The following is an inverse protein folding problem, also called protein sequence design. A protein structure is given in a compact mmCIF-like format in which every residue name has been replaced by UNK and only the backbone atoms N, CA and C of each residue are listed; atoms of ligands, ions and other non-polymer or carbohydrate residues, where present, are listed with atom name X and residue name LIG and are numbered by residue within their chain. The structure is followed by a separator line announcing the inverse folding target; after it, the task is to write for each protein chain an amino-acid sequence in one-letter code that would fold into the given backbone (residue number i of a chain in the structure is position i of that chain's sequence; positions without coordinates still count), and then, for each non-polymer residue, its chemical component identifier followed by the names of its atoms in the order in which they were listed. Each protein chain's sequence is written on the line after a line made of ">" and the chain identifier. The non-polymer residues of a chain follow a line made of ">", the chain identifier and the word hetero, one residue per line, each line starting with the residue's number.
data_IF_135313760529
#
_entry.id   IF_135313760529
#
_cell.length_a   1.000
_cell.length_b   1.000
_cell.length_c   1.000
_cell.angle_alpha   90.00
_cell.angle_beta   90.00
_cell.angle_gamma   90.00
#
_symmetry.space_group_name_H-M   'P 1'
#
loop_
_entity.id
_entity.type
_entity.pdbx_description
1 polymer ?
#
# COMPACT_ATOMS: atom_id res chain seq x y z
N UNK A 1 57.07 27.73 8.62
CA UNK A 1 55.81 28.35 8.75
C UNK A 1 54.68 28.48 8.46
N UNK A 2 53.74 28.00 8.59
CA UNK A 2 52.43 27.64 8.19
C UNK A 2 51.57 28.52 7.67
N UNK A 3 51.06 28.91 6.73
CA UNK A 3 49.84 30.39 6.54
C UNK A 3 48.68 29.96 7.27
N UNK A 4 48.68 30.79 8.23
CA UNK A 4 47.74 31.10 8.90
C UNK A 4 46.69 31.92 8.48
N UNK A 5 45.36 30.91 8.16
CA UNK A 5 44.40 31.23 7.95
C UNK A 5 43.45 31.70 8.49
N UNK A 6 43.31 33.13 8.06
CA UNK A 6 42.28 34.35 8.96
C UNK A 6 40.94 34.07 8.58
N UNK A 7 39.65 33.83 9.49
CA UNK A 7 38.70 33.63 9.35
C UNK A 7 37.86 34.53 10.08
N UNK A 8 36.90 35.23 9.16
CA UNK A 8 36.00 36.04 9.68
C UNK A 8 34.88 35.34 9.95
N UNK A 9 34.23 35.58 11.51
CA UNK A 9 32.33 35.17 11.63
C UNK A 9 31.98 36.40 11.61
N UNK A 10 31.01 36.85 10.55
CA UNK A 10 30.18 38.21 10.07
C UNK A 10 28.78 37.93 10.41
N UNK A 11 27.90 38.50 10.93
CA UNK A 11 26.60 38.95 11.06
C UNK A 11 26.07 39.86 9.91
N UNK A 12 25.00 39.42 9.00
CA UNK A 12 24.64 40.83 7.87
C UNK A 12 22.76 41.11 8.68
N UNK A 13 22.82 42.43 8.96
CA UNK A 13 21.29 42.74 9.02
C UNK A 13 21.51 43.30 7.73
N UNK A 14 19.96 42.93 7.26
CA UNK A 14 19.47 43.90 6.09
C UNK A 14 18.34 45.11 6.35
N UNK A 15 18.49 46.58 6.20
CA UNK A 15 17.98 47.67 6.64
C UNK A 15 16.61 47.94 5.84
N UNK A 16 15.59 48.85 5.97
CA UNK A 16 14.58 48.99 5.89
C UNK A 16 14.65 49.54 4.27
N UNK A 17 15.74 50.07 4.34
CA UNK A 17 16.47 50.42 2.79
C UNK A 17 17.33 50.10 1.57
N UNK A 18 17.13 48.10 2.22
CA UNK A 18 18.04 47.59 1.01
C UNK A 18 19.30 47.65 1.42
N UNK A 19 19.77 48.62 2.31
CA UNK A 19 21.49 48.45 2.59
C UNK A 19 21.75 47.16 3.42
N UNK A 20 22.42 46.51 2.81
CA UNK A 20 23.29 45.58 3.94
C UNK A 20 24.73 45.74 4.73
N UNK A 21 24.46 45.39 6.23
CA UNK A 21 24.69 46.13 7.06
C UNK A 21 26.13 44.75 7.65
N UNK A 22 27.11 44.46 7.73
CA UNK A 22 27.99 43.44 7.88
C UNK A 22 28.61 43.79 9.22
N UNK A 23 28.66 43.20 9.79
CA UNK A 23 28.60 43.29 11.52
C UNK A 23 30.09 42.37 11.64
N UNK A 24 31.24 42.24 11.73
CA UNK A 24 32.33 41.43 12.03
C UNK A 24 32.40 40.92 13.38
N UNK A 25 32.19 39.70 13.86
CA UNK A 25 31.82 39.24 15.34
C UNK A 25 33.26 39.02 15.71
N UNK A 26 33.97 38.20 14.96
CA UNK A 26 34.83 37.43 15.43
C UNK A 26 36.29 36.79 14.64
N UNK A 27 37.55 37.46 14.72
CA UNK A 27 38.67 36.82 13.07
C UNK A 27 39.32 35.43 14.38
N UNK A 28 39.20 34.88 13.79
CA UNK A 28 39.60 33.47 14.12
C UNK A 28 41.00 33.02 13.45
N UNK A 29 42.06 32.84 13.70
CA UNK A 29 42.83 31.70 13.21
C UNK A 29 42.65 29.99 13.38
N UNK A 30 42.63 29.50 12.13
CA UNK A 30 42.03 28.05 12.58
C UNK A 30 43.35 27.40 12.68
N UNK A 31 44.03 26.83 13.79
CA UNK A 31 44.74 25.94 13.99
C UNK A 31 43.91 24.89 14.09
N UNK A 32 44.92 23.39 14.48
CA UNK A 32 44.12 22.07 14.72
C UNK A 32 43.78 22.03 16.72
N UNK A 33 42.95 21.67 17.06
CA UNK A 33 42.00 22.32 18.34
C UNK A 33 41.68 23.62 18.32
N UNK A 34 41.06 24.33 17.13
CA UNK A 34 40.87 25.75 17.61
C UNK A 34 39.04 25.80 17.10
N UNK A 35 38.19 24.35 16.79
CA UNK A 35 37.49 24.66 16.40
C UNK A 35 36.13 24.64 17.53
N UNK A 36 36.25 24.81 18.75
CA UNK A 36 35.65 25.40 19.57
C UNK A 36 35.72 26.72 19.72
N UNK A 37 36.90 27.73 19.15
CA UNK A 37 36.15 28.78 19.26
C UNK A 37 35.98 29.38 18.02
N UNK A 38 35.94 28.94 16.51
CA UNK A 38 35.30 28.89 15.46
C UNK A 38 33.96 28.67 15.86
N UNK A 39 33.66 27.33 16.54
CA UNK A 39 31.85 27.01 16.63
C UNK A 39 31.24 27.99 17.78
N UNK A 40 31.94 29.01 18.38
CA UNK A 40 31.43 29.76 19.37
C UNK A 40 31.58 31.46 18.80
N UNK A 41 32.24 31.44 17.22
CA UNK A 41 31.96 32.59 16.71
C UNK A 41 31.00 32.43 15.61
N UNK A 42 30.88 31.17 15.05
CA UNK A 42 30.03 31.24 14.55
C UNK A 42 28.32 31.78 15.06
N UNK A 43 27.99 30.77 16.41
CA UNK A 43 27.31 30.88 16.96
C UNK A 43 26.47 32.44 17.27
N UNK A 44 27.72 33.28 17.77
CA UNK A 44 27.49 34.79 17.97
C UNK A 44 27.45 35.50 16.87
N UNK A 45 27.82 35.07 15.64
CA UNK A 45 27.30 35.78 14.20
C UNK A 45 25.96 35.66 14.09
N UNK A 46 25.60 34.40 14.34
CA UNK A 46 24.45 33.71 13.91
C UNK A 46 23.03 34.40 14.90
N UNK A 47 23.58 34.70 16.14
CA UNK A 47 23.01 35.24 17.24
C UNK A 47 22.35 36.46 16.98
N UNK A 48 23.42 37.31 16.39
CA UNK A 48 22.99 38.78 15.67
C UNK A 48 22.23 38.43 14.60
N UNK A 49 22.82 38.13 13.39
CA UNK A 49 22.57 37.95 12.13
C UNK A 49 21.34 36.96 12.12
N UNK A 50 20.49 36.76 13.40
CA UNK A 50 19.09 36.20 13.26
C UNK A 50 18.66 34.77 12.48
N UNK A 51 19.89 33.86 12.87
CA UNK A 51 19.62 32.90 11.89
C UNK A 51 20.91 32.85 10.55
N UNK A 52 21.33 33.71 10.62
CA UNK A 52 22.31 33.83 9.31
C UNK A 52 23.71 34.28 9.91
N UNK A 53 24.74 33.87 9.09
CA UNK A 53 26.34 33.93 9.63
C UNK A 53 26.95 34.05 7.83
N UNK A 54 27.94 34.39 7.97
CA UNK A 54 28.75 34.37 6.94
C UNK A 54 30.11 34.51 7.35
N UNK A 55 31.24 33.19 6.74
CA UNK A 55 32.38 33.01 7.05
C UNK A 55 33.00 33.09 6.05
N UNK A 56 33.92 34.39 6.05
CA UNK A 56 35.34 34.86 4.78
C UNK A 56 36.29 34.46 5.23
N UNK A 57 37.44 33.67 4.67
CA UNK A 57 38.19 32.82 4.80
C UNK A 57 39.42 33.96 3.65
N UNK A 58 40.24 34.74 4.59
CA UNK A 58 41.81 35.31 4.33
C UNK A 58 42.46 34.81 3.56
N UNK A 59 42.27 33.33 2.91
CA UNK A 59 42.99 32.97 1.52
C UNK A 59 42.88 33.85 0.67
N UNK A 60 43.81 33.87 -0.34
CA UNK A 60 44.30 35.02 -1.24
C UNK A 60 42.90 35.37 -2.42
N UNK A 61 41.53 34.33 -1.94
CA UNK A 61 40.52 34.67 -3.13
C UNK A 61 39.23 35.39 -2.26
N UNK A 62 39.55 35.17 -1.44
CA UNK A 62 37.90 35.58 -0.05
C UNK A 62 37.26 35.07 -0.14
N UNK A 63 37.38 33.36 0.08
CA UNK A 63 36.17 32.54 -0.23
C UNK A 63 35.05 32.81 1.04
N UNK A 64 33.71 33.45 0.61
CA UNK A 64 32.43 33.67 1.15
C UNK A 64 31.82 32.63 1.60
N UNK A 65 31.36 31.97 3.06
CA UNK A 65 30.45 30.59 2.87
C UNK A 65 29.63 31.13 3.64
N UNK A 66 28.34 31.58 3.19
CA UNK A 66 27.19 31.59 4.10
C UNK A 66 26.80 30.32 4.78
N UNK A 67 26.80 30.45 5.90
CA UNK A 67 25.33 29.48 6.92
C UNK A 67 24.95 29.95 7.14
N UNK A 68 23.28 29.02 7.41
CA UNK A 68 22.16 29.52 7.77
C UNK A 68 22.16 28.52 8.62
N UNK A 69 20.70 28.58 9.43
CA UNK A 69 19.92 27.76 10.13
C UNK A 69 18.55 27.75 10.40
N UNK A 70 18.21 29.11 10.24
CA UNK A 70 16.55 28.63 9.64
C UNK A 70 16.67 28.63 8.08
N UNK A 71 15.55 27.87 7.50
CA UNK A 71 15.84 27.84 6.12
C UNK A 71 15.14 29.38 5.44
N UNK A 72 16.57 30.05 5.21
CA UNK A 72 16.40 31.27 4.71
C UNK A 72 17.42 31.16 3.40
N UNK A 73 16.42 32.04 2.06
CA UNK A 73 17.12 31.97 1.12
C UNK A 73 18.29 32.78 1.13
N UNK A 74 19.34 32.97 0.79
CA UNK A 74 20.81 33.32 0.99
C UNK A 74 21.12 34.89 0.33
N UNK A 75 20.10 34.44 -1.18
CA UNK A 75 19.97 35.59 -2.36
C UNK A 75 18.70 36.36 -1.94
N UNK A 76 17.99 36.24 -1.59
CA UNK A 76 16.70 36.95 -1.20
C UNK A 76 16.51 37.26 0.26
N UNK A 77 16.93 36.58 1.20
CA UNK A 77 16.16 36.91 2.49
C UNK A 77 15.11 36.13 2.77
N UNK A 78 14.42 35.51 1.83
CA UNK A 78 12.96 34.99 2.40
C UNK A 78 13.16 33.40 3.06
N UNK A 79 12.72 33.86 4.40
CA UNK A 79 12.34 32.77 4.99
C UNK A 79 11.15 31.94 5.03
N UNK A 80 11.99 30.35 4.73
CA UNK A 80 10.80 28.91 4.40
C UNK A 80 10.65 28.39 5.63
N UNK A 81 9.36 28.00 5.79
CA UNK A 81 8.87 27.36 7.27
C UNK A 81 9.40 25.97 6.82
N UNK A 82 9.50 25.02 8.25
CA UNK A 82 10.07 23.76 8.24
C UNK A 82 8.99 22.91 7.30
N UNK A 83 9.36 22.27 6.61
CA UNK A 83 8.28 20.94 5.94
C UNK A 83 7.99 20.14 7.01
N UNK A 84 6.95 20.04 7.01
CA UNK A 84 6.12 18.80 7.54
C UNK A 84 5.11 18.11 6.59
N UNK A 85 4.71 16.67 7.23
CA UNK A 85 3.88 16.00 6.44
C UNK A 85 2.70 16.79 5.50
N UNK A 86 2.12 17.35 6.44
CA UNK A 86 1.03 17.82 6.47
C UNK A 86 1.27 18.77 5.13
N UNK A 87 2.13 19.52 4.34
CA UNK A 87 2.51 20.30 3.43
C UNK A 87 2.88 19.46 2.06
N UNK A 88 2.96 18.34 2.62
CA UNK A 88 2.93 17.30 1.47
C UNK A 88 1.37 16.40 0.98
N UNK A 89 0.02 17.39 1.77
CA UNK A 89 -1.31 16.62 1.88
C UNK A 89 -2.30 16.87 0.58
N UNK A 90 -2.19 16.59 -0.45
CA UNK A 90 -2.89 16.77 -1.52
C UNK A 90 -4.92 16.80 -0.57
N UNK A 91 -5.27 18.44 -0.42
CA UNK A 91 -7.12 17.96 0.10
C UNK A 91 -7.87 17.43 -1.05
N UNK A 92 -8.63 16.84 -1.68
CA UNK A 92 -8.90 16.40 -2.82
C UNK A 92 -9.93 17.96 -3.25
N UNK A 93 -9.84 18.07 -4.69
CA UNK A 93 -10.99 19.10 -5.50
C UNK A 93 -10.16 20.17 -5.95
N UNK A 94 -9.22 20.06 -6.67
CA UNK A 94 -8.48 20.97 -7.64
C UNK A 94 -7.68 21.92 -6.73
N UNK A 95 -7.89 22.07 -5.73
CA UNK A 95 -6.72 22.59 -4.26
C UNK A 95 -5.29 23.06 -5.19
N UNK A 96 -4.39 24.13 -5.81
CA UNK A 96 -3.36 24.52 -5.77
C UNK A 96 -2.49 23.76 -4.71
N UNK A 97 -1.76 22.72 -5.13
CA UNK A 97 -0.41 22.32 -4.56
C UNK A 97 -0.03 23.63 -3.06
N UNK A 98 0.15 23.36 -1.67
CA UNK A 98 0.60 24.45 -1.03
C UNK A 98 2.16 24.43 -1.85
N UNK A 99 2.47 26.28 -2.25
CA UNK A 99 3.41 26.79 -2.74
C UNK A 99 5.06 26.21 -2.20
N UNK A 100 5.24 25.64 -0.51
CA UNK A 100 6.05 24.86 -0.38
C UNK A 100 6.40 23.17 -0.91
N UNK A 101 5.28 22.86 -1.04
CA UNK A 101 5.32 21.46 -1.84
C UNK A 101 5.62 21.18 -2.97
N UNK A 102 5.61 22.14 -3.75
CA UNK A 102 5.73 22.50 -5.18
C UNK A 102 7.02 23.45 -5.46
N UNK A 103 7.52 23.58 -4.63
CA UNK A 103 9.03 23.95 -4.66
C UNK A 103 9.77 23.08 -4.09
N UNK A 104 9.72 22.17 -3.06
CA UNK A 104 10.58 21.43 -2.40
C UNK A 104 10.66 20.23 -3.84
N UNK A 105 12.38 19.75 -3.90
CA UNK A 105 12.48 18.53 -4.71
C UNK A 105 13.17 17.77 -3.67
N UNK A 106 12.84 16.13 -4.33
CA UNK A 106 13.82 15.32 -4.08
C UNK A 106 14.44 14.97 -5.30
N UNK A 107 16.16 14.49 -5.35
CA UNK A 107 16.82 14.72 -6.20
C UNK A 107 16.49 15.49 -7.25
N UNK A 108 16.38 16.77 -7.41
CA UNK A 108 15.85 17.41 -8.39
C UNK A 108 14.38 17.56 -9.19
N UNK A 109 13.63 16.11 -8.60
CA UNK A 109 12.35 16.24 -8.85
C UNK A 109 10.97 16.56 -7.90
N UNK A 110 10.56 17.44 -8.17
CA UNK A 110 9.27 18.52 -7.28
C UNK A 110 8.23 16.99 -7.23
N UNK A 111 7.67 17.54 -5.75
CA UNK A 111 6.57 16.51 -5.50
C UNK A 111 5.70 16.54 -6.42
N UNK A 112 5.33 17.72 -7.30
CA UNK A 112 4.41 17.17 -8.53
C UNK A 112 4.64 16.83 -9.48
N UNK A 113 6.13 16.53 -9.98
CA UNK A 113 6.40 16.07 -11.13
C UNK A 113 6.15 14.51 -10.28
N UNK A 114 6.74 14.10 -9.02
CA UNK A 114 6.43 12.99 -8.37
C UNK A 114 5.22 12.36 -8.75
N UNK A 115 4.40 12.86 -8.48
CA UNK A 115 2.72 12.65 -8.44
C UNK A 115 2.45 11.92 -10.05
N UNK A 116 2.59 13.02 -10.69
CA UNK A 116 2.56 12.29 -11.89
C UNK A 116 3.38 11.17 -12.61
N UNK A 117 4.41 11.06 -12.08
CA UNK A 117 5.06 9.65 -12.47
C UNK A 117 4.10 8.44 -12.42
N UNK A 118 4.15 7.42 -13.18
CA UNK A 118 3.29 5.94 -13.06
C UNK A 118 4.11 5.33 -11.96
N UNK A 119 3.46 4.29 -11.43
CA UNK A 119 4.00 3.62 -10.21
C UNK A 119 5.50 2.59 -10.58
N UNK A 120 5.23 2.31 -11.45
CA UNK A 120 6.45 1.85 -11.96
C UNK A 120 8.07 2.81 -12.17
N UNK A 121 7.23 3.93 -12.80
CA UNK A 121 8.46 5.08 -12.74
C UNK A 121 9.16 5.60 -11.19
N UNK A 122 8.31 5.46 -10.55
CA UNK A 122 8.28 5.73 -8.60
C UNK A 122 9.59 4.51 -7.94
N UNK A 123 8.55 3.51 -8.47
CA UNK A 123 9.58 2.26 -8.35
C UNK A 123 10.92 2.79 -8.63
N UNK A 124 11.57 2.84 -10.14
CA UNK A 124 12.74 3.41 -10.52
C UNK A 124 12.89 4.14 -9.60
N UNK A 125 12.75 5.10 -9.73
CA UNK A 125 13.01 6.50 -8.80
C UNK A 125 13.55 5.79 -7.98
N UNK A 126 12.29 5.34 -6.64
CA UNK A 126 12.94 4.82 -5.47
C UNK A 126 14.47 4.01 -5.21
N UNK A 127 14.33 3.17 -6.17
CA UNK A 127 15.78 2.00 -6.10
C UNK A 127 16.97 2.78 -6.75
N UNK A 128 16.61 3.95 -7.20
CA UNK A 128 17.65 4.86 -8.29
C UNK A 128 18.28 5.63 -6.77
N UNK A 129 17.47 6.52 -6.17
CA UNK A 129 17.72 7.03 -4.30
C UNK A 129 18.44 6.11 -3.32
N UNK A 130 17.57 4.88 -3.35
CA UNK A 130 18.69 3.97 -2.49
C UNK A 130 19.51 3.67 -2.64
N UNK A 131 19.97 3.22 -4.25
CA UNK A 131 21.43 2.85 -4.57
C UNK A 131 22.57 4.12 -4.46
N UNK A 132 21.80 5.27 -4.88
CA UNK A 132 22.85 6.48 -4.18
C UNK A 132 23.14 6.31 -2.72
N UNK A 133 22.52 6.47 -2.16
CA UNK A 133 22.25 6.83 -0.62
C UNK A 133 22.53 7.91 -0.25
N UNK A 134 22.30 9.21 -1.50
CA UNK A 134 22.83 10.85 -1.14
C UNK A 134 21.22 11.28 -1.88
N UNK A 135 21.28 12.21 -1.03
CA UNK A 135 20.11 13.24 -1.57
C UNK A 135 20.62 14.68 -1.53
N UNK A 136 20.75 15.40 -2.52
CA UNK A 136 20.92 17.00 -2.57
C UNK A 136 22.81 16.86 -1.73
N UNK A 137 23.73 15.47 -2.81
CA UNK A 137 25.30 16.20 -2.62
C UNK A 137 25.28 15.40 -0.82
N UNK A 138 24.41 15.28 0.16
CA UNK A 138 24.41 14.60 1.81
C UNK A 138 24.29 13.45 1.62
N UNK A 139 24.49 12.49 2.51
CA UNK A 139 23.95 10.78 2.62
C UNK A 139 22.52 11.16 3.28
N UNK A 140 21.82 10.31 2.76
CA UNK A 140 20.40 10.02 3.15
C UNK A 140 20.28 9.19 4.66
N UNK A 141 19.42 10.19 5.73
CA UNK A 141 19.16 9.78 7.09
C UNK A 141 18.71 8.23 7.25
N UNK A 142 20.00 7.62 8.32
CA UNK A 142 19.08 6.29 8.33
C UNK A 142 18.02 5.59 8.29
N UNK A 143 16.92 6.83 8.83
CA UNK A 143 16.16 6.68 9.04
C UNK A 143 15.16 6.43 7.71
N UNK A 144 15.73 7.22 6.50
CA UNK A 144 15.36 7.19 4.89
C UNK A 144 15.00 5.94 4.84
N UNK A 145 16.25 4.81 5.02
CA UNK A 145 16.19 3.50 4.52
C UNK A 145 14.71 2.81 4.57
N UNK A 146 14.24 2.40 5.66
CA UNK A 146 12.71 1.92 5.85
C UNK A 146 11.57 2.60 5.51
N UNK A 147 11.95 3.57 5.26
CA UNK A 147 10.52 4.17 4.86
C UNK A 147 10.71 4.31 2.93
N UNK A 148 11.81 4.17 2.34
CA UNK A 148 12.51 3.79 0.85
C UNK A 148 12.31 2.00 0.83
N UNK A 149 12.12 1.07 2.05
CA UNK A 149 12.10 -0.30 1.78
C UNK A 149 10.58 -0.30 2.01
N UNK A 150 9.63 0.22 2.48
CA UNK A 150 8.27 0.28 2.90
C UNK A 150 7.84 0.88 1.53
N UNK A 151 8.20 1.94 0.74
CA UNK A 151 7.59 2.34 -0.54
C UNK A 151 7.85 1.67 -1.77
N UNK A 152 9.10 0.95 -1.51
CA UNK A 152 9.49 -0.09 -2.29
C UNK A 152 8.70 -1.62 -2.69
N UNK A 153 8.05 -1.80 -0.89
CA UNK A 153 7.52 -3.08 -0.88
C UNK A 153 6.09 -2.65 -1.24
N UNK A 154 5.45 -1.61 -1.32
CA UNK A 154 4.17 -1.13 -2.06
C UNK A 154 3.74 -1.18 -3.82
N UNK A 155 5.27 -0.14 -4.16
CA UNK A 155 4.99 -0.80 -5.88
C UNK A 155 5.24 -1.67 -5.89
N UNK A 156 6.15 -2.63 -5.63
CA UNK A 156 6.45 -3.80 -5.99
C UNK A 156 5.34 -4.69 -6.05
N UNK A 157 4.17 -4.82 -5.40
CA UNK A 157 3.06 -5.29 -4.90
C UNK A 157 2.28 -4.77 -6.51
N UNK A 158 2.45 -3.38 -6.64
CA UNK A 158 1.12 -2.74 -7.69
C UNK A 158 1.89 -2.97 -9.08
N UNK A 159 3.51 -3.28 -9.33
CA UNK A 159 4.16 -3.62 -10.34
C UNK A 159 3.50 -5.33 -10.52
N UNK A 160 3.45 -6.00 -9.60
CA UNK A 160 2.79 -7.37 -9.74
C UNK A 160 1.71 -8.11 -10.51
N UNK A 161 0.89 -6.99 -9.76
CA UNK A 161 -0.37 -6.88 -10.15
C UNK A 161 -1.25 -6.21 -11.35
N UNK A 162 -0.25 -5.75 -11.87
CA UNK A 162 -0.01 -5.08 -13.23
C UNK A 162 -0.73 -3.61 -13.53
N UNK A 163 -0.77 -2.80 -12.29
CA UNK A 163 -1.21 -1.63 -12.26
C UNK A 163 0.08 -0.75 -12.01
N UNK A 164 1.20 -0.93 -12.21
CA UNK A 164 2.49 0.04 -12.60
C UNK A 164 2.41 1.13 -13.41
N UNK A 165 1.59 1.21 -14.39
CA UNK A 165 1.19 2.12 -15.36
C UNK A 165 0.56 3.06 -15.15
N UNK A 166 -0.14 3.19 -13.89
CA UNK A 166 -1.11 4.05 -13.43
C UNK A 166 -0.74 5.38 -12.41
N UNK A 167 -0.28 6.48 -12.97
CA UNK A 167 0.11 7.46 -12.11
C UNK A 167 -0.43 7.64 -11.26
N UNK A 168 0.74 8.16 -9.68
CA UNK A 168 0.14 8.41 -8.43
C UNK A 168 -0.61 9.68 -8.48
N UNK A 169 -0.82 10.51 -8.85
CA UNK A 169 -1.98 11.82 -8.66
C UNK A 169 -3.41 10.86 -9.45
N UNK A 170 -3.10 9.82 -10.07
CA UNK A 170 -4.70 9.16 -10.80
C UNK A 170 -5.85 8.97 -9.54
N UNK A 171 -7.03 9.71 -9.40
CA UNK A 171 -7.94 9.52 -8.87
C UNK A 171 -8.35 7.92 -8.68
N UNK A 172 -8.90 7.18 -7.89
CA UNK A 172 -9.23 5.52 -7.53
C UNK A 172 -10.58 5.44 -8.55
N UNK A 173 -11.40 6.98 -8.46
CA UNK A 173 -12.62 6.76 -9.17
C UNK A 173 -12.13 6.84 -11.46
N UNK A 174 -11.30 7.14 -11.18
CA UNK A 174 -10.91 7.24 -13.08
C UNK A 174 -10.52 5.58 -13.40
N UNK A 175 -10.64 5.02 -12.75
CA UNK A 175 -9.79 3.80 -13.25
C UNK A 175 -10.93 2.56 -13.12
N UNK A 176 -10.34 2.34 -14.32
CA UNK A 176 -11.37 0.76 -14.58
C UNK A 176 -11.51 -0.22 -13.17
N UNK A 177 -12.83 -1.05 -13.28
CA UNK A 177 -13.46 -1.65 -12.28
C UNK A 177 -12.13 -2.89 -12.15
N UNK A 178 -11.09 -3.05 -13.11
CA UNK A 178 -10.12 -4.24 -13.19
C UNK A 178 -9.06 -3.47 -12.35
N UNK A 179 -8.66 -2.35 -12.96
CA UNK A 179 -7.44 -1.47 -12.26
C UNK A 179 -7.93 -1.41 -10.24
N UNK A 180 -9.10 -1.01 -10.49
CA UNK A 180 -9.62 -0.63 -9.20
C UNK A 180 -9.33 -1.90 -7.86
N UNK A 181 -9.79 -2.76 -8.44
CA UNK A 181 -9.52 -4.01 -7.96
C UNK A 181 -7.92 -4.68 -7.51
N UNK A 182 -7.13 -4.46 -8.74
CA UNK A 182 -6.24 -4.73 -8.63
C UNK A 182 -5.24 -3.98 -7.55
N UNK A 183 -5.79 -2.67 -7.41
CA UNK A 183 -4.50 -1.39 -6.92
C UNK A 183 -5.22 -1.83 -5.18
N UNK A 184 -6.64 -2.56 -4.63
CA UNK A 184 -7.06 -2.96 -3.66
C UNK A 184 -6.56 -4.32 -3.35
N UNK A 185 -6.07 -5.07 -3.64
CA UNK A 185 -5.69 -5.94 -3.89
C UNK A 185 -4.24 -6.18 -3.63
N UNK A 186 -3.40 -5.13 -3.89
CA UNK A 186 -1.73 -4.78 -3.86
C UNK A 186 -1.87 -4.22 -2.82
N UNK A 187 -2.26 -3.62 -1.70
CA UNK A 187 -3.00 -2.43 -0.83
C UNK A 187 -3.29 -3.63 0.34
N UNK A 188 -3.89 -4.97 -0.12
CA UNK A 188 -3.90 -6.03 0.73
C UNK A 188 -3.03 -6.67 1.15
N UNK A 189 -2.00 -7.30 0.28
CA UNK A 189 -0.80 -8.17 0.50
C UNK A 189 0.04 -7.26 1.02
N UNK A 190 0.29 -6.49 0.99
CA UNK A 190 1.47 -5.29 1.40
C UNK A 190 0.97 -5.09 3.11
N UNK A 191 -0.07 -5.26 3.51
CA UNK A 191 -0.90 -4.93 4.89
C UNK A 191 0.33 -5.83 5.89
N UNK A 192 0.71 -7.34 5.21
CA UNK A 192 0.82 -8.14 6.19
C UNK A 192 -0.17 -8.65 7.73
N UNK A 193 -1.01 -8.67 7.43
CA UNK A 193 -2.13 -8.99 8.11
C UNK A 193 -2.18 -10.71 8.11
N UNK A 194 -2.33 -11.16 9.27
CA UNK A 194 -2.74 -13.29 9.67
C UNK A 194 -4.05 -12.82 10.47
N UNK A 195 -4.76 -13.89 9.84
CA UNK A 195 -5.94 -14.65 10.88
C UNK A 195 -7.04 -13.60 10.15
N UNK A 196 -7.06 -12.87 9.30
CA UNK A 196 -7.96 -12.00 8.37
C UNK A 196 -8.88 -12.95 7.44
N UNK A 197 -10.33 -12.25 7.51
CA UNK A 197 -10.79 -13.01 6.57
C UNK A 197 -11.22 -12.31 5.22
N UNK A 198 -10.97 -11.97 4.53
CA UNK A 198 -10.65 -11.38 3.08
C UNK A 198 -12.43 -12.32 2.58
N UNK A 199 -12.89 -11.21 2.00
CA UNK A 199 -14.35 -11.53 1.26
C UNK A 199 -14.40 -10.13 0.29
N UNK A 200 -14.30 -11.20 -1.13
CA UNK A 200 -14.26 -10.03 -2.18
C UNK A 200 -15.15 -10.47 -3.45
N UNK A 201 -15.60 -9.49 -3.52
CA UNK A 201 -16.80 -10.23 -4.91
C UNK A 201 -16.24 -9.62 -6.12
N UNK A 202 -16.37 -11.13 -7.38
CA UNK A 202 -16.14 -11.24 -8.53
C UNK A 202 -14.80 -10.40 -9.22
N UNK A 203 -13.82 -11.14 -7.89
CA UNK A 203 -12.60 -10.17 -8.08
C UNK A 203 -11.19 -10.10 -9.68
N UNK A 204 -12.52 -10.92 -10.38
CA UNK A 204 -11.53 -11.06 -12.18
C UNK A 204 -12.20 -11.01 -13.14
N UNK A 205 -13.46 -10.34 -12.38
CA UNK A 205 -14.43 -9.49 -13.26
C UNK A 205 -13.69 -8.27 -13.95
N UNK A 206 -13.40 -8.54 -15.57
CA UNK A 206 -12.77 -7.65 -16.37
C UNK A 206 -11.46 -7.89 -16.32
N UNK A 207 -10.94 -8.79 -16.27
CA UNK A 207 -9.42 -8.94 -15.97
C UNK A 207 -9.00 -9.92 -17.31
N UNK A 208 -8.18 -9.67 -18.26
CA UNK A 208 -7.55 -10.73 -19.01
C UNK A 208 -6.55 -11.68 -18.08
N UNK A 209 -6.63 -12.81 -19.47
CA UNK A 209 -5.97 -14.01 -18.55
C UNK A 209 -4.75 -14.05 -17.56
N UNK A 210 -3.42 -13.08 -18.16
CA UNK A 210 -2.79 -12.38 -17.41
C UNK A 210 -2.82 -11.65 -16.24
N UNK A 211 -3.43 -10.88 -15.88
CA UNK A 211 -4.00 -9.90 -14.69
C UNK A 211 -4.50 -11.18 -14.28
N UNK A 212 -5.26 -12.49 -14.63
CA UNK A 212 -6.42 -13.01 -13.79
C UNK A 212 -5.61 -13.98 -13.14
N UNK A 213 -4.15 -14.62 -13.63
CA UNK A 213 -3.18 -15.24 -12.86
C UNK A 213 -2.55 -14.47 -11.85
N UNK A 214 -2.17 -13.39 -12.23
CA UNK A 214 -1.38 -12.47 -11.19
C UNK A 214 -2.05 -12.28 -10.07
N UNK A 215 -3.19 -11.75 -10.23
CA UNK A 215 -4.19 -11.76 -8.75
C UNK A 215 -4.99 -12.92 -8.11
N UNK A 216 -5.05 -14.07 -8.88
CA UNK A 216 -5.47 -15.24 -8.36
C UNK A 216 -3.85 -15.63 -7.45
N UNK A 217 -2.44 -15.53 -7.57
CA UNK A 217 -1.67 -16.13 -6.85
C UNK A 217 -0.99 -14.46 -6.07
N UNK A 218 -1.48 -13.90 -6.53
CA UNK A 218 -1.57 -12.99 -5.24
C UNK A 218 -2.58 -13.01 -4.04
N UNK A 219 -3.55 -13.32 -4.23
CA UNK A 219 -4.65 -14.43 -3.02
C UNK A 219 -4.49 -15.34 -2.80
N UNK A 220 -3.52 -16.29 -3.50
CA UNK A 220 -3.30 -17.75 -2.80
C UNK A 220 -2.03 -17.03 -1.98
N UNK A 221 -1.27 -16.25 -2.26
CA UNK A 221 -0.06 -15.53 -1.09
C UNK A 221 -0.61 -14.89 0.61
N UNK A 222 -1.86 -14.64 0.01
CA UNK A 222 -2.76 -13.99 1.25
C UNK A 222 -3.18 -15.42 2.56
N UNK A 223 -3.61 -16.36 1.54
CA UNK A 223 -4.08 -17.79 2.33
C UNK A 223 -2.37 -18.30 2.52
N UNK A 224 -1.62 -18.40 2.07
CA UNK A 224 -0.14 -19.29 2.91
C UNK A 224 0.11 -18.08 3.93
N UNK A 225 0.03 -16.41 4.05
CA UNK A 225 0.27 -16.00 5.09
C UNK A 225 -0.84 -16.16 6.54
N UNK A 226 -1.88 -17.33 6.41
CA UNK A 226 -2.46 -17.90 7.59
C UNK A 226 -4.00 -16.84 7.20
N UNK A 227 -4.10 -16.22 6.42
CA UNK A 227 -5.62 -15.73 6.38
C UNK A 227 -6.68 -16.44 5.23
N UNK A 228 -8.20 -16.18 5.18
CA UNK A 228 -8.97 -16.89 4.88
C UNK A 228 -9.54 -16.07 3.70
N UNK A 229 -9.55 -16.60 2.50
CA UNK A 229 -10.01 -15.78 1.10
C UNK A 229 -11.63 -16.29 0.76
N UNK A 230 -12.56 -15.48 0.73
CA UNK A 230 -13.80 -16.16 0.52
C UNK A 230 -14.19 -15.00 -1.17
N UNK A 231 -13.93 -15.64 -2.11
CA UNK A 231 -14.41 -14.80 -3.26
C UNK A 231 -16.06 -15.13 -3.70
N UNK A 232 -16.72 -14.26 -4.37
CA UNK A 232 -18.15 -14.65 -5.31
C UNK A 232 -17.40 -14.52 -6.18
N UNK A 233 -17.88 -15.72 -6.94
CA UNK A 233 -17.48 -15.61 -9.13
C UNK A 233 -18.20 -16.71 -9.56
N UNK A 234 -19.05 -16.58 -10.30
CA UNK A 234 -19.27 -17.64 -11.57
C UNK A 234 -18.33 -18.02 -12.71
N UNK A 235 -17.27 -17.51 -12.99
CA UNK A 235 -16.05 -17.68 -13.57
C UNK A 235 -15.41 -19.21 -12.85
N UNK A 236 -15.68 -20.26 -14.05
CA UNK A 236 -15.00 -21.48 -13.60
C UNK A 236 -13.23 -21.38 -13.87
N UNK A 237 -12.59 -20.74 -14.31
CA UNK A 237 -11.34 -20.89 -13.86
C UNK A 237 -10.54 -20.18 -12.30
N UNK A 238 -11.76 -19.02 -12.21
CA UNK A 238 -11.53 -18.97 -10.35
C UNK A 238 -12.30 -20.52 -9.42
N UNK A 239 -13.00 -20.75 -9.69
CA UNK A 239 -13.42 -22.17 -9.07
C UNK A 239 -12.73 -23.15 -9.31
N UNK A 240 -11.70 -23.21 -10.51
CA UNK A 240 -10.71 -24.63 -10.58
C UNK A 240 -9.23 -23.41 -9.84
N UNK A 241 -9.35 -22.53 -9.37
CA UNK A 241 -7.89 -21.99 -8.90
C UNK A 241 -8.23 -22.26 -7.02
N UNK A 242 -9.11 -22.59 -6.45
CA UNK A 242 -9.59 -22.32 -5.38
C UNK A 242 -9.66 -23.80 -4.55
N UNK A 243 -9.53 -23.59 -3.38
CA UNK A 243 -9.54 -24.78 -2.56
C UNK A 243 -10.44 -25.66 -2.18
N UNK A 244 -11.68 -25.07 -2.11
CA UNK A 244 -12.97 -25.37 -1.49
C UNK A 244 -14.43 -24.37 -2.25
N UNK A 245 -15.23 -25.42 -2.69
CA UNK A 245 -16.32 -24.79 -3.79
C UNK A 245 -17.36 -24.58 -3.14
N UNK A 246 -18.49 -23.48 -2.89
CA UNK A 246 -19.48 -24.08 -2.80
C UNK A 246 -20.57 -23.26 -3.23
N UNK A 247 -20.90 -24.17 -3.81
CA UNK A 247 -22.08 -23.76 -5.13
C UNK A 247 -23.90 -23.22 -4.66
N UNK A 248 -24.47 -21.84 -4.76
CA UNK A 248 -25.76 -22.00 -4.70
C UNK A 248 -26.56 -22.07 -5.51
N UNK A 249 -27.43 -22.58 -5.17
CA UNK A 249 -29.25 -22.79 -6.26
C UNK A 249 -30.16 -22.28 -5.80
N UNK A 250 -30.93 -21.75 -5.88
CA UNK A 250 -32.07 -21.22 -5.77
C UNK A 250 -32.24 -20.86 -3.93
N UNK A 251 -31.08 -20.18 -3.24
CA UNK A 251 -31.06 -20.05 -1.82
C UNK A 251 -30.73 -21.12 -1.44
N UNK A 252 -30.70 -22.46 -1.77
CA UNK A 252 -29.53 -23.83 -1.04
C UNK A 252 -27.83 -23.50 -1.74
N UNK A 253 -27.31 -23.66 -0.30
CA UNK A 253 -25.96 -23.89 -0.42
C UNK A 253 -25.70 -25.14 -0.78
N UNK A 254 -25.17 -26.06 -1.98
CA UNK A 254 -24.33 -27.71 -1.22
C UNK A 254 -23.25 -27.42 -1.12
N UNK A 255 -23.09 -29.03 -0.66
CA UNK A 255 -22.24 -29.06 0.45
C UNK A 255 -20.62 -28.30 0.19
N UNK A 256 -19.78 -27.93 0.89
CA UNK A 256 -18.51 -27.38 0.11
C UNK A 256 -17.59 -28.32 -0.76
N UNK A 257 -17.15 -28.31 -1.65
CA UNK A 257 -16.70 -29.34 -2.51
C UNK A 257 -15.27 -28.63 -2.55
N UNK A 258 -14.32 -29.86 -1.73
CA UNK A 258 -13.01 -29.44 -2.63
C UNK A 258 -12.12 -30.09 -3.69
N UNK A 259 -11.98 -28.59 -4.15
CA UNK A 259 -11.36 -28.73 -5.89
C UNK A 259 -9.85 -29.55 -5.67
N UNK A 260 -10.23 -30.58 -6.06
CA UNK A 260 -9.11 -31.58 -6.83
C UNK A 260 -9.07 -30.79 -7.99
N UNK A 261 -8.23 -30.79 -9.02
CA UNK A 261 -7.65 -30.47 -10.55
C UNK A 261 -8.31 -31.68 -11.19
N UNK A 262 -8.99 -32.76 -10.94
CA UNK A 262 -9.67 -33.54 -11.29
C UNK A 262 -11.34 -33.99 -11.36
N UNK A 263 -12.25 -33.32 -10.07
CA UNK A 263 -13.48 -32.96 -9.88
C UNK A 263 -13.93 -31.88 -10.41
N UNK A 264 -13.63 -31.35 -10.83
CA UNK A 264 -14.88 -30.06 -11.43
C UNK A 264 -15.74 -30.97 -13.23
N UNK A 265 -15.46 -31.46 -12.84
CA UNK A 265 -16.40 -32.33 -14.13
C UNK A 265 -17.24 -33.87 -13.71
N UNK A 266 -18.30 -33.35 -12.95
CA UNK A 266 -19.02 -34.55 -12.85
C UNK A 266 -20.42 -33.82 -12.39
N UNK A 267 -21.06 -34.29 -12.69
CA UNK A 267 -22.99 -34.06 -12.49
C UNK A 267 -23.69 -32.30 -12.42
N UNK A 268 -24.49 -31.82 -13.18
CA UNK A 268 -25.74 -32.64 -13.72
C UNK A 268 -25.77 -32.41 -15.42
N UNK A 269 -26.14 -33.53 -15.62
CA UNK A 269 -26.94 -33.23 -17.36
C UNK A 269 -28.19 -33.12 -16.81
N UNK A 270 -28.90 -32.19 -17.76
CA UNK A 270 -30.54 -32.33 -18.66
C UNK A 270 -30.22 -31.64 -19.81
N UNK A 271 -30.85 -32.90 -20.33
CA UNK A 271 -30.67 -33.09 -22.22
C UNK A 271 -30.93 -31.57 -22.90
N UNK A 272 -29.87 -31.91 -24.05
CA UNK A 272 -29.47 -31.32 -25.11
C UNK A 272 -28.64 -31.36 -26.12
N UNK A 273 -28.46 -32.15 -27.18
CA UNK A 273 -27.53 -33.12 -28.18
C UNK A 273 -27.09 -31.58 -28.72
N UNK A 274 -25.94 -31.32 -29.20
CA UNK A 274 -24.97 -31.14 -30.30
C UNK A 274 -23.92 -31.05 -30.40
N UNK A 275 -23.19 -32.44 -30.85
CA UNK A 275 -21.82 -32.85 -31.81
C UNK A 275 -20.68 -31.67 -31.31
N UNK A 276 -19.89 -32.70 -31.16
CA UNK A 276 -17.97 -32.86 -31.58
C UNK A 276 -16.90 -31.34 -31.97
N UNK A 277 -15.95 -31.80 -30.98
CA UNK A 277 -14.77 -31.90 -31.45
C UNK A 277 -13.79 -31.79 -30.09
N UNK A 278 -12.81 -33.39 -30.73
CA UNK A 278 -11.69 -33.60 -29.56
C UNK A 278 -10.77 -32.24 -29.55
N UNK A 279 -10.02 -32.37 -28.31
CA UNK A 279 -8.22 -31.69 -28.74
C UNK A 279 -7.73 -32.08 -27.29
N UNK A 280 -7.15 -33.23 -27.74
CA UNK A 280 -6.11 -34.26 -27.32
C UNK A 280 -4.94 -32.82 -27.26
N UNK A 281 -4.16 -32.57 -26.60
CA UNK A 281 -2.33 -32.49 -26.05
C UNK A 281 -2.23 -32.88 -24.74
N UNK A 282 -2.04 -33.85 -24.57
CA UNK A 282 -0.29 -34.28 -24.71
C UNK A 282 0.13 -33.90 -23.41
N UNK A 283 0.93 -34.96 -23.05
CA UNK A 283 1.59 -35.14 -22.15
C UNK A 283 2.61 -34.33 -21.42
N UNK A 284 2.93 -33.35 -19.80
CA UNK A 284 3.86 -32.89 -19.54
C UNK A 284 4.17 -32.74 -17.98
N UNK A 285 5.44 -33.72 -17.65
CA UNK A 285 5.10 -33.45 -16.29
C UNK A 285 5.79 -32.08 -15.60
N UNK A 286 5.27 -32.08 -14.56
CA UNK A 286 5.66 -30.74 -13.87
C UNK A 286 4.94 -30.60 -12.53
N UNK A 287 5.47 -31.00 -10.89
CA UNK A 287 5.29 -31.54 -9.61
C UNK A 287 4.68 -30.27 -9.12
N UNK A 288 3.75 -30.89 -8.27
CA UNK A 288 3.11 -29.87 -7.58
C UNK A 288 1.61 -31.07 -6.89
N UNK A 289 1.96 -31.89 -6.23
CA UNK A 289 0.35 -32.28 -5.46
C UNK A 289 0.38 -31.88 -4.45
N UNK A 290 -0.23 -30.63 -4.33
CA UNK A 290 -1.06 -29.76 -3.32
C UNK A 290 -1.74 -30.29 -1.96
N UNK A 291 -1.06 -31.22 -1.05
CA UNK A 291 -1.77 -31.66 0.06
C UNK A 291 -2.98 -30.58 0.32
N UNK A 292 -4.24 -30.88 0.21
CA UNK A 292 -5.53 -30.29 0.92
C UNK A 292 -5.30 -30.01 2.43
N UNK A 293 -4.88 -28.56 2.56
CA UNK A 293 -5.23 -28.16 3.41
C UNK A 293 -6.27 -28.54 4.56
N UNK A 294 -5.96 -29.75 5.39
CA UNK A 294 -7.46 -29.99 6.23
C UNK A 294 -7.13 -29.23 7.45
N UNK A 295 -8.12 -27.98 7.53
CA UNK A 295 -8.42 -26.79 8.08
C UNK A 295 -9.53 -27.28 9.25
N UNK A 296 -8.97 -27.67 10.35
CA UNK A 296 -9.83 -28.08 11.69
C UNK A 296 -10.91 -27.25 12.10
N UNK A 297 -10.61 -25.94 11.39
CA UNK A 297 -11.70 -24.55 11.92
C UNK A 297 -12.74 -24.24 10.48
N UNK A 298 -13.89 -24.16 11.46
CA UNK A 298 -15.22 -23.47 10.28
C UNK A 298 -15.94 -22.13 10.50
N UNK A 299 -16.31 -21.45 9.75
CA UNK A 299 -17.44 -20.32 10.08
C UNK A 299 -18.78 -21.48 9.27
N UNK A 300 -19.54 -21.43 10.73
CA UNK A 300 -20.80 -21.69 10.27
C UNK A 300 -22.04 -20.98 10.01
N UNK A 301 -22.57 -21.50 9.13
CA UNK A 301 -23.53 -20.28 8.49
C UNK A 301 -25.07 -21.20 8.66
N UNK A 302 -26.10 -20.88 10.09
CA UNK A 302 -26.99 -21.50 10.85
C UNK A 302 -28.30 -21.21 10.08
N UNK A 303 -28.88 -21.37 9.85
CA UNK A 303 -30.24 -20.64 9.01
C UNK A 303 -31.45 -21.22 10.43
N UNK A 304 -32.13 -20.00 10.90
CA UNK A 304 -33.45 -20.23 11.83
C UNK A 304 -34.19 -20.47 10.72
N UNK A 305 -35.51 -21.21 11.48
CA UNK A 305 -36.90 -21.71 10.44
C UNK A 305 -37.23 -20.50 9.83
N UNK A 306 -37.15 -19.34 9.57
CA UNK A 306 -38.16 -17.95 9.79
C UNK A 306 -37.57 -16.74 8.80
N UNK A 307 -36.37 -17.34 8.15
CA UNK A 307 -35.75 -16.37 6.95
C UNK A 307 -36.62 -16.18 5.77
N UNK A 308 -37.15 -14.70 5.65
CA UNK A 308 -37.76 -14.13 4.42
C UNK A 308 -36.68 -14.22 2.61
N UNK A 309 -36.92 -14.99 1.91
CA UNK A 309 -36.58 -15.18 0.75
C UNK A 309 -35.48 -16.15 0.23
N UNK A 310 -34.68 -15.74 -0.70
CA UNK A 310 -33.38 -17.09 -1.08
C UNK A 310 -32.75 -17.12 -0.13
N UNK A 311 -32.79 -17.33 1.51
CA UNK A 311 -31.60 -17.65 2.19
C UNK A 311 -32.47 -18.60 3.53
N UNK A 312 -33.49 -18.84 3.37
CA UNK A 312 -34.38 -19.90 4.09
C UNK A 312 -33.97 -20.76 4.46
N UNK A 313 -33.31 -21.28 5.37
CA UNK A 313 -32.80 -22.59 5.74
C UNK A 313 -31.66 -23.19 5.22
N UNK A 314 -30.56 -22.02 5.14
CA UNK A 314 -29.39 -22.23 4.59
C UNK A 314 -28.34 -22.61 6.07
N UNK A 315 -28.17 -23.85 6.09
CA UNK A 315 -26.86 -24.33 6.76
C UNK A 315 -25.56 -24.46 5.59
N UNK A 316 -24.55 -24.41 6.06
CA UNK A 316 -23.32 -24.40 5.16
C UNK A 316 -22.11 -23.84 5.88
N UNK A 317 -21.21 -25.40 6.37
CA UNK A 317 -19.79 -24.87 7.07
C UNK A 317 -18.66 -23.95 5.58
N UNK A 318 -17.87 -23.05 6.32
CA UNK A 318 -17.19 -22.42 5.34
C UNK A 318 -15.29 -22.95 5.96
N UNK A 319 -14.55 -23.41 5.23
CA UNK A 319 -13.57 -23.69 5.99
C UNK A 319 -12.21 -22.22 6.20
N UNK A 320 -12.05 -22.08 7.52
CA UNK A 320 -10.92 -21.25 7.23
C UNK A 320 -9.74 -21.26 6.72
N UNK A 321 -8.74 -20.23 6.51
CA UNK A 321 -7.27 -20.24 6.33
C UNK A 321 -6.94 -20.99 4.54
N UNK A 322 -8.26 -20.99 3.92
CA UNK A 322 -8.33 -21.66 2.66
C UNK A 322 -8.76 -20.34 1.67
N UNK A 323 -8.74 -20.28 0.49
CA UNK A 323 -9.16 -20.19 -0.60
C UNK A 323 -10.49 -20.81 -0.87
N UNK A 324 -11.66 -19.54 -0.70
CA UNK A 324 -12.88 -20.17 -0.71
C UNK A 324 -13.65 -19.08 -1.88
N UNK A 325 -14.30 -20.23 -2.99
CA UNK A 325 -15.39 -19.60 -3.80
C UNK A 325 -17.04 -19.95 -3.47
N UNK A 326 -17.83 -18.84 -3.20
CA UNK A 326 -19.41 -18.90 -3.42
C UNK A 326 -19.42 -18.52 -4.98
N UNK A 327 -20.04 -19.67 -5.68
CA UNK A 327 -20.58 -19.67 -6.59
C UNK A 327 -22.01 -19.91 -6.96
N UNK A 328 -22.56 -19.38 -8.23
CA UNK A 328 -24.26 -19.79 -8.85
C UNK A 328 -25.15 -19.45 -9.83
N UNK A 329 -25.99 -19.73 -10.31
CA UNK A 329 -26.59 -19.00 -11.26
C UNK A 329 -26.92 -17.39 -10.42
N UNK A 330 -27.34 -16.24 -11.32
CA UNK A 330 -27.79 -15.18 -10.82
C UNK A 330 -28.46 -14.85 -10.16
N UNK A 331 -29.14 -14.27 -9.43
CA UNK A 331 -30.29 -14.83 -8.13
C UNK A 331 -30.39 -15.78 -7.13
N UNK A 332 -29.29 -16.07 -7.11
CA UNK A 332 -29.46 -17.56 -6.02
C UNK A 332 -28.99 -16.93 -4.73
N UNK A 333 -28.67 -15.95 -4.55
CA UNK A 333 -29.09 -15.40 -3.43
C UNK A 333 -27.32 -15.08 -2.78
N UNK A 334 -25.73 -15.09 -3.45
CA UNK A 334 -25.02 -14.85 -3.31
C UNK A 334 -24.73 -13.55 -2.53
N UNK A 335 -24.94 -12.52 -3.32
CA UNK A 335 -25.11 -10.99 -2.84
C UNK A 335 -25.47 -11.33 -1.60
N UNK A 336 -26.93 -11.49 -1.30
CA UNK A 336 -27.36 -11.72 -0.26
C UNK A 336 -26.89 -12.25 1.14
N UNK A 337 -26.05 -13.54 0.49
CA UNK A 337 -25.47 -14.12 1.87
C UNK A 337 -24.45 -13.55 2.51
N UNK A 338 -23.55 -12.72 1.64
CA UNK A 338 -22.56 -11.39 2.16
C UNK A 338 -22.72 -10.64 2.72
N UNK A 339 -23.71 -9.59 1.63
CA UNK A 339 -24.11 -8.24 2.47
C UNK A 339 -25.36 -8.19 3.12
N UNK A 340 -26.10 -9.03 2.98
CA UNK A 340 -27.23 -9.47 3.95
C UNK A 340 -27.00 -10.14 5.11
N UNK A 341 -25.96 -11.01 5.41
CA UNK A 341 -26.25 -11.96 6.49
C UNK A 341 -25.27 -12.24 7.18
N UNK A 342 -24.15 -12.45 6.18
CA UNK A 342 -22.19 -12.12 6.95
C UNK A 342 -21.91 -11.35 7.27
N UNK A 343 -21.83 -10.38 6.63
CA UNK A 343 -20.99 -9.40 7.14
C UNK A 343 -21.69 -8.24 8.59
N UNK A 344 -22.78 -8.23 8.35
CA UNK A 344 -23.52 -7.80 9.45
C UNK A 344 -23.51 -8.98 10.33
N UNK A 345 -23.18 -10.24 10.46
CA UNK A 345 -23.64 -11.33 11.67
C UNK A 345 -21.98 -10.83 12.16
N UNK A 346 -21.26 -10.74 11.47
CA UNK A 346 -19.51 -10.74 11.67
C UNK A 346 -19.38 -9.44 12.29
N UNK A 347 -20.29 -7.76 11.88
CA UNK A 347 -20.09 -6.82 12.44
C UNK A 347 -20.78 -7.01 14.00
N UNK A 348 -21.75 -7.22 14.04
CA UNK A 348 -22.57 -7.39 15.48
C UNK A 348 -22.13 -8.74 16.53
N UNK A 349 -21.39 -9.53 16.10
CA UNK A 349 -20.38 -10.60 16.85
C UNK A 349 -19.00 -10.07 17.45
N UNK A 350 -18.22 -9.17 16.51
CA UNK A 350 -16.85 -8.32 17.00
C UNK A 350 -16.52 -8.40 18.18
N UNK A 351 -17.60 -8.35 18.90
CA UNK A 351 -17.39 -8.53 20.70
C UNK A 351 -17.07 -9.43 21.16
N UNK A 352 -17.20 -10.86 20.21
CA UNK A 352 -17.24 -12.38 21.03
C UNK A 352 -15.75 -12.94 20.52
N UNK A 353 -15.75 -12.41 19.40
CA UNK A 353 -14.12 -13.11 19.07
C UNK A 353 -13.33 -12.51 19.66
N UNK A 354 -13.07 -11.02 20.74
CA UNK A 354 -11.99 -10.55 21.20
C UNK A 354 -11.25 -11.66 22.71
N UNK A 355 -12.56 -12.30 22.82
CA UNK A 355 -12.83 -12.75 24.41
C UNK A 355 -12.79 -14.50 23.98
N UNK A 356 -11.51 -15.34 23.84
CA UNK A 356 -11.67 -16.96 23.59
C UNK A 356 -12.41 -17.47 24.81
N UNK A 357 -14.02 -17.34 24.51
CA UNK A 357 -14.88 -17.81 25.35
C UNK A 357 -15.53 -19.02 24.98
N UNK A 358 -14.67 -20.05 25.75
CA UNK A 358 -15.53 -21.81 25.13
C UNK A 358 -16.81 -21.63 24.89
N UNK A 359 -16.66 -22.37 23.97
CA UNK A 359 -17.81 -23.17 23.62
C UNK A 359 -18.14 -23.93 22.31
N UNK A 360 -17.49 -25.30 22.02
CA UNK A 360 -17.43 -25.77 21.06
C UNK A 360 -15.87 -25.44 19.91
N UNK A 361 -15.18 -26.87 20.42
CA UNK A 361 -13.96 -26.58 19.50
C UNK A 361 -14.03 -26.30 17.99
N UNK A 362 -13.81 -25.15 17.11
CA UNK A 362 -13.28 -25.03 16.08
C UNK A 362 -13.98 -24.53 15.35
N UNK A 363 -15.66 -24.31 15.52
CA UNK A 363 -15.93 -23.33 14.60
C UNK A 363 -17.15 -22.04 15.11
N UNK A 364 -17.07 -21.18 14.32
CA UNK A 364 -17.95 -19.93 14.66
C UNK A 364 -18.76 -20.08 14.18
N UNK A 365 -20.00 -19.79 14.67
CA UNK A 365 -21.24 -19.55 14.46
C UNK A 365 -21.78 -18.50 14.59
N UNK A 366 -22.41 -18.10 13.03
CA UNK A 366 -23.51 -17.18 12.25
C UNK A 366 -24.72 -17.68 12.26
N UNK A 367 -25.53 -17.04 12.75
CA UNK A 367 -27.07 -17.09 12.70
C UNK A 367 -27.65 -16.36 12.29
N UNK A 368 -28.71 -16.86 11.20
CA UNK A 368 -29.66 -16.13 10.32
C UNK A 368 -30.66 -14.94 10.59
N UNK A 369 -30.47 -15.02 12.12
CA UNK A 369 -31.64 -14.00 12.66
C UNK A 369 -31.79 -12.48 12.21
N UNK A 370 -33.02 -12.72 11.47
CA UNK A 370 -33.09 -10.68 10.82
C UNK A 370 -33.06 -10.05 9.44
N UNK A 371 -32.69 -11.26 8.70
CA UNK A 371 -33.00 -10.62 6.90
C UNK A 371 -34.69 -9.41 6.90
N UNK A 372 -34.70 -8.51 7.73
CA UNK A 372 -35.74 -7.66 7.98
C UNK A 372 -35.49 -6.96 6.13
N UNK A 373 -36.29 -7.19 5.38
CA UNK A 373 -36.25 -6.11 4.22
C UNK A 373 -36.19 -4.69 4.51
#
# INVERSE_FOLDING_TARGET
>A
MTRLEEVAAVAEEVGESGESLYIVVDRVVVKAGGEGRLAEAIRSARAIGRGRSLVVTASGEGEEVWLNHQLTCTQCGADYPHLSREDFTIRGGGGKEPSLAASATLSGTTFGELTQMTLDEVCRYSAALDRSGVLGGSRLPVQSAALIQALQHHLAAASTLLVGHIPLSRSMRDLSDGERMRVVVAAYITRGLVGVLYVIPSPLSALDAEARTAVLKALESLVEAGNTVILIDNDVGVMEACDTVVHFADGKAAAPKTTTPASVVDGDGHGGESTDLPNRTEEGGGGGAGVARVCQRSLRIRGSDGGAGNLAGLDVDIPLEQLVVVSGVSGAGKTSLLSGLLLPSLKSSRRRWRRGGVAGKNAVEVQADGIHR
#
